data_IF_827215298219
#
_entry.id   IF_827215298219
#
_cell.length_a   1.000
_cell.length_b   1.000
_cell.length_c   1.000
_cell.angle_alpha   90.00
_cell.angle_beta   90.00
_cell.angle_gamma   90.00
#
_symmetry.space_group_name_H-M   'P 1'
#
loop_
_entity.id
_entity.type
_entity.pdbx_description
1 polymer ?
#
# COMPACT_ATOMS: atom_id res chain seq x y z
N UNK A 1 -12.98 13.76 -18.13
CA UNK A 1 -11.74 14.12 -17.16
C UNK A 1 -11.74 13.56 -16.15
N UNK A 2 -11.43 12.03 -16.03
CA UNK A 2 -11.74 11.82 -14.89
C UNK A 2 -10.15 11.66 -13.92
N UNK A 3 -10.07 12.66 -13.30
CA UNK A 3 -8.89 12.61 -12.33
C UNK A 3 -9.48 12.78 -10.85
N UNK A 4 -10.19 11.59 -10.59
CA UNK A 4 -10.87 11.66 -8.76
C UNK A 4 -10.71 10.15 -8.11
N UNK A 5 -9.36 9.54 -8.44
CA UNK A 5 -9.37 8.38 -7.40
C UNK A 5 -8.16 8.25 -6.68
N UNK A 6 -7.41 9.36 -7.23
CA UNK A 6 -6.14 9.32 -6.83
C UNK A 6 -5.58 10.46 -5.45
N UNK A 7 -6.50 11.29 -5.55
CA UNK A 7 -6.46 12.44 -4.62
C UNK A 7 -7.28 12.17 -2.75
N UNK A 8 -7.22 10.90 -2.31
CA UNK A 8 -7.53 10.23 -1.49
C UNK A 8 -6.24 9.54 -0.58
N UNK A 9 -5.56 10.24 0.16
CA UNK A 9 -4.52 9.49 0.98
C UNK A 9 -4.80 7.83 1.73
N UNK A 10 -3.77 7.32 0.77
CA UNK A 10 -4.41 5.76 1.63
C UNK A 10 -3.79 5.45 3.30
N UNK A 11 -3.79 6.70 4.00
CA UNK A 11 -3.39 6.96 5.50
C UNK A 11 -2.89 8.04 5.74
N UNK A 12 -2.98 8.12 6.90
CA UNK A 12 -2.24 9.54 7.64
C UNK A 12 -1.08 9.72 7.55
N UNK A 13 -0.48 10.80 7.73
CA UNK A 13 1.18 11.03 7.97
C UNK A 13 2.21 10.63 6.79
N UNK A 14 1.05 10.28 5.75
CA UNK A 14 1.93 9.46 4.52
C UNK A 14 3.10 10.80 3.52
N UNK A 15 3.95 10.01 2.93
CA UNK A 15 4.95 10.58 2.16
C UNK A 15 4.55 10.34 0.27
N UNK A 16 4.43 11.05 -0.25
CA UNK A 16 4.41 11.03 -2.02
C UNK A 16 5.56 11.39 -2.66
N UNK A 17 5.78 10.53 -3.56
CA UNK A 17 6.59 10.39 -4.59
C UNK A 17 6.95 9.84 -5.95
N UNK A 18 6.99 10.68 -6.45
CA UNK A 18 6.89 10.36 -8.06
C UNK A 18 8.03 9.59 -8.59
N UNK A 19 7.86 8.74 -9.52
CA UNK A 19 9.03 8.42 -9.74
C UNK A 19 8.78 7.63 -11.31
N UNK A 20 9.74 8.69 -12.47
CA UNK A 20 9.37 8.17 -13.95
C UNK A 20 9.81 6.79 -14.40
N UNK A 21 8.83 6.78 -15.06
CA UNK A 21 8.49 5.43 -16.34
C UNK A 21 8.94 5.75 -17.42
N UNK A 22 9.70 4.92 -18.78
CA UNK A 22 9.52 5.00 -19.32
C UNK A 22 8.54 3.58 -20.68
N UNK A 23 7.87 3.15 -19.98
CA UNK A 23 7.00 2.43 -20.31
C UNK A 23 5.82 1.91 -19.25
N UNK A 24 4.41 1.56 -19.47
CA UNK A 24 3.61 0.97 -17.90
C UNK A 24 4.66 -0.41 -17.74
N UNK A 25 4.49 -0.20 -16.20
CA UNK A 25 5.16 -1.31 -15.59
C UNK A 25 4.18 -2.20 -15.05
N UNK A 26 4.74 -3.53 -15.09
CA UNK A 26 3.68 -4.35 -14.49
C UNK A 26 3.86 -4.39 -12.41
N UNK A 27 2.11 -3.87 -12.29
CA UNK A 27 2.19 -3.76 -11.11
C UNK A 27 2.04 -4.71 -9.72
N UNK A 28 1.68 -5.70 -10.54
CA UNK A 28 1.64 -6.96 -10.02
C UNK A 28 2.69 -7.23 -9.67
N UNK A 29 3.20 -7.31 -10.59
CA UNK A 29 5.14 -8.10 -10.44
C UNK A 29 6.30 -7.05 -9.24
N UNK A 30 5.60 -5.59 -9.47
CA UNK A 30 6.46 -5.01 -8.43
C UNK A 30 5.75 -5.18 -7.21
N UNK A 31 4.19 -5.14 -6.84
CA UNK A 31 3.76 -5.37 -5.69
C UNK A 31 4.15 -7.08 -5.25
N UNK A 32 4.16 -8.13 -6.11
CA UNK A 32 4.88 -9.02 -4.96
C UNK A 32 6.38 -8.79 -4.92
N UNK A 33 6.82 -8.19 -5.67
CA UNK A 33 8.49 -7.98 -5.07
C UNK A 33 8.78 -6.87 -3.26
N UNK A 34 7.67 -6.22 -3.25
CA UNK A 34 7.31 -5.14 -2.35
C UNK A 34 7.13 -6.18 -1.11
N UNK A 35 6.26 -7.17 -1.40
CA UNK A 35 5.89 -7.88 -0.29
C UNK A 35 6.96 -8.94 -0.28
N UNK A 36 7.56 -9.21 -1.01
CA UNK A 36 9.05 -9.82 -0.20
C UNK A 36 9.56 -9.47 0.43
N UNK A 37 10.03 -8.17 0.16
CA UNK A 37 11.02 -7.42 0.74
C UNK A 37 10.33 -6.95 1.96
N UNK A 38 8.94 -6.62 2.83
CA UNK A 38 8.70 -6.37 3.32
C UNK A 38 8.48 -7.83 4.79
N UNK A 39 8.37 -8.67 4.18
CA UNK A 39 8.36 -9.70 4.49
C UNK A 39 9.73 -10.76 5.00
N UNK A 40 10.72 -10.25 4.27
CA UNK A 40 12.62 -10.34 4.65
C UNK A 40 12.69 -9.41 5.76
N UNK A 41 11.86 -8.60 6.28
CA UNK A 41 12.31 -7.45 6.75
C UNK A 41 11.00 -7.65 8.40
N UNK A 42 10.71 -8.71 8.42
CA UNK A 42 9.71 -9.49 9.38
C UNK A 42 7.78 -8.96 9.43
N UNK A 43 7.81 -8.07 8.47
CA UNK A 43 6.23 -7.64 8.50
C UNK A 43 5.27 -8.87 7.75
N UNK A 44 4.26 -8.90 8.32
CA UNK A 44 2.80 -9.61 7.50
C UNK A 44 2.51 -8.63 7.05
N UNK A 45 2.13 -9.19 5.15
CA UNK A 45 2.11 -7.84 4.63
C UNK A 45 0.66 -8.44 3.37
N UNK A 46 -0.01 -7.52 2.63
CA UNK A 46 -0.76 -8.09 2.04
C UNK A 46 -0.62 -7.31 1.21
N UNK A 47 -0.62 -7.20 -0.49
CA UNK A 47 -1.14 -6.99 -1.57
C UNK A 47 -2.26 -6.84 -1.94
N UNK A 48 -3.03 -5.50 -2.67
CA UNK A 48 -3.94 -5.43 -3.25
C UNK A 48 -3.97 -4.85 -4.37
N UNK A 49 -3.82 -5.71 -5.68
CA UNK A 49 -3.72 -4.75 -7.00
C UNK A 49 -5.22 -4.72 -7.78
N UNK A 50 -4.92 -3.67 -8.84
CA UNK A 50 -6.29 -3.48 -9.50
C UNK A 50 -5.26 -3.12 -10.71
N UNK A 51 -5.98 -2.69 -11.75
CA UNK A 51 -5.25 -2.60 -12.69
C UNK A 51 -4.52 -0.86 -13.49
N UNK A 52 -4.41 -0.29 -12.66
CA UNK A 52 -3.71 0.90 -12.72
C UNK A 52 -2.95 1.51 -11.04
N UNK A 53 -3.43 0.46 -10.17
CA UNK A 53 -3.51 0.64 -8.65
C UNK A 53 -2.89 -0.43 -7.74
N UNK A 54 -2.24 -0.38 -7.29
CA UNK A 54 -1.88 -1.23 -5.64
C UNK A 54 -1.62 -0.54 -4.74
N UNK A 55 -2.23 -1.53 -3.90
CA UNK A 55 -1.82 -0.95 -2.59
C UNK A 55 -1.27 -2.37 -1.60
N UNK A 56 -0.09 -2.02 -1.16
CA UNK A 56 0.47 -2.97 -0.06
C UNK A 56 0.53 -2.57 1.22
N UNK A 57 -0.50 -3.46 2.31
CA UNK A 57 -0.73 -2.99 3.38
C UNK A 57 0.54 -4.14 4.45
N UNK A 58 0.73 -3.21 5.25
CA UNK A 58 2.19 -4.07 6.47
C UNK A 58 2.16 -3.35 7.54
N UNK A 59 1.91 -4.92 8.41
CA UNK A 59 2.21 -4.67 10.01
C UNK A 59 2.95 -5.67 10.59
N UNK A 60 3.57 -4.94 11.41
CA UNK A 60 4.39 -5.73 12.05
C UNK A 60 4.28 -6.05 13.55
N UNK A 61 4.42 -7.58 14.10
CA UNK A 61 4.64 -8.10 15.16
C UNK A 61 5.14 -7.63 16.23
N UNK A 62 5.34 -6.55 16.45
CA UNK A 62 5.98 -5.75 17.87
C UNK A 62 5.05 -5.43 19.04
N UNK A 63 5.71 -6.05 20.33
CA UNK A 63 4.71 -5.55 21.44
C UNK A 63 4.20 -4.16 21.55
N UNK A 64 4.71 -3.39 20.74
CA UNK A 64 4.04 -2.33 21.04
C UNK A 64 2.86 -2.12 20.08
N UNK A 65 2.97 -2.60 18.92
CA UNK A 65 1.41 -3.22 17.83
C UNK A 65 0.48 -3.85 19.03
N UNK A 66 0.71 -4.84 19.77
CA UNK A 66 -0.24 -5.16 20.96
C UNK A 66 -0.72 -4.31 21.86
N UNK A 67 -0.06 -3.13 22.27
CA UNK A 67 0.00 -2.63 23.75
C UNK A 67 -0.48 -1.62 22.97
N UNK A 68 -0.49 -1.06 21.53
CA UNK A 68 -1.58 0.05 21.14
C UNK A 68 -2.82 -0.12 21.12
N UNK A 69 -2.92 -0.92 20.83
CA UNK A 69 -4.39 -1.97 20.38
C UNK A 69 -4.84 -1.06 19.20
N UNK A 70 -3.98 -0.96 18.74
CA UNK A 70 -4.69 -0.44 16.69
C UNK A 70 -3.90 -1.71 15.84
N UNK A 71 -4.94 -2.54 15.36
CA UNK A 71 -4.89 -2.52 13.83
C UNK A 71 -4.47 -1.74 12.76
N UNK A 72 -3.55 -0.76 13.00
CA UNK A 72 -2.46 -0.05 12.15
C UNK A 72 -1.77 -0.86 11.23
N UNK A 73 -1.71 -0.73 9.67
CA UNK A 73 -0.98 -1.38 8.47
C UNK A 73 -0.46 0.07 8.44
N UNK A 74 0.81 -0.05 7.95
CA UNK A 74 1.52 0.73 7.02
C UNK A 74 1.01 0.65 5.59
N UNK A 75 0.66 1.53 4.96
CA UNK A 75 0.05 1.51 3.60
C UNK A 75 1.14 2.04 2.75
N UNK A 76 1.28 1.26 1.46
CA UNK A 76 1.73 1.57 -0.05
C UNK A 76 1.40 1.69 -0.79
N UNK A 77 0.75 2.56 -1.44
CA UNK A 77 -0.10 2.48 -2.78
C UNK A 77 1.06 2.84 -4.13
N UNK A 78 0.80 2.25 -5.00
CA UNK A 78 1.58 2.59 -6.07
C UNK A 78 0.12 2.89 -7.19
N UNK A 79 0.67 4.12 -7.65
CA UNK A 79 -0.84 4.78 -8.88
C UNK A 79 -0.13 5.49 -9.92
N UNK A 80 -0.34 4.49 -11.33
CA UNK A 80 0.52 4.45 -12.20
C UNK A 80 -0.33 5.60 -13.48
N UNK A 81 0.65 6.39 -14.12
CA UNK A 81 0.26 7.35 -14.47
C UNK A 81 0.60 7.66 -15.87
N UNK A 82 0.52 8.41 -17.02
CA UNK A 82 0.97 8.42 -17.84
C UNK A 82 2.79 8.79 -17.76
N UNK A 83 3.54 8.14 -17.54
CA UNK A 83 5.24 8.10 -17.78
C UNK A 83 5.60 8.15 -16.77
N UNK A 84 5.01 8.17 -15.62
CA UNK A 84 5.22 7.51 -14.09
C UNK A 84 4.31 7.08 -13.45
N UNK A 85 4.89 6.52 -12.38
CA UNK A 85 4.63 6.17 -11.06
C UNK A 85 4.46 6.26 -9.46
N UNK A 86 3.31 7.18 -8.79
CA UNK A 86 3.34 7.90 -7.70
C UNK A 86 3.33 6.59 -6.46
N UNK A 87 4.48 7.15 -5.99
CA UNK A 87 4.44 6.32 -4.86
C UNK A 87 3.82 6.89 -3.47
N UNK A 88 2.54 6.47 -2.72
CA UNK A 88 2.47 7.02 -1.29
C UNK A 88 2.96 5.84 -0.42
N UNK A 89 3.33 6.40 0.45
CA UNK A 89 2.84 5.88 1.78
C UNK A 89 1.93 6.32 2.79
N UNK A 90 1.75 5.78 4.09
CA UNK A 90 0.99 6.15 5.35
C UNK A 90 0.38 5.26 6.25
N UNK A 91 0.03 5.53 6.97
CA UNK A 91 -0.34 4.53 8.03
C UNK A 91 -1.96 4.48 8.10
N UNK A 92 -2.83 3.52 8.10
CA UNK A 92 -4.33 3.14 8.15
C UNK A 92 -4.45 2.25 8.97
N UNK A 93 -5.90 1.53 8.87
CA UNK A 93 -6.40 0.56 9.48
C UNK A 93 -6.23 -0.88 8.43
N UNK A 94 -6.04 -2.20 8.91
CA UNK A 94 -5.36 -2.96 8.22
C UNK A 94 -6.82 -3.79 7.38
N UNK A 95 -7.24 -3.53 6.26
CA UNK A 95 -8.58 -3.74 5.72
C UNK A 95 -8.80 -5.02 6.16
N UNK A 96 -8.30 -6.27 6.95
CA UNK A 96 -8.50 -7.73 7.36
C UNK A 96 -9.38 -7.66 8.61
N UNK A 97 -10.19 -6.95 8.86
CA UNK A 97 -11.35 -6.56 9.69
C UNK A 97 -12.64 -6.13 8.96
N UNK A 98 -12.66 -6.56 7.66
CA UNK A 98 -14.02 -6.74 6.98
C UNK A 98 -14.34 -8.03 6.45
N UNK A 99 -14.65 -8.87 7.73
CA UNK A 99 -15.62 -10.16 8.00
C UNK A 99 -16.82 -9.27 8.07
N UNK A 100 -17.82 -9.55 6.28
CA UNK A 100 -18.92 -9.42 6.27
C UNK A 100 -19.94 -10.52 7.25
N UNK A 101 -19.75 -10.26 8.66
CA UNK A 101 -21.04 -11.31 9.43
C UNK A 101 -22.25 -10.18 8.41
N UNK A 102 -22.90 -12.02 7.83
CA UNK A 102 -24.12 -11.87 7.45
C UNK A 102 -25.32 -10.53 7.71
#
# INVERSE_FOLDING_TARGET
MTMLMSDQPVGLGGKSQMVPTQYPINLQAVAQQVVMFLRAQGFRAWPMVGQNLAVIQAQHHSLLGTLTGQNKAYTIRLCQGQGFIMVETGIANLMQDCNAST
#
